data_IF_937041301652
#
_entry.id   IF_937041301652
#
_cell.length_a   1.000
_cell.length_b   1.000
_cell.length_c   1.000
_cell.angle_alpha   90.00
_cell.angle_beta   90.00
_cell.angle_gamma   90.00
#
_symmetry.space_group_name_H-M   'P 1'
#
loop_
_entity.id
_entity.type
_entity.pdbx_description
1 polymer ?
#
# COMPACT_ATOMS: atom_id res chain seq x y z
N UNK A 1 -54.04 1.88 -27.12
CA UNK A 1 -53.33 1.24 -26.36
C UNK A 1 -51.83 0.72 -26.47
N UNK A 2 -50.90 1.83 -26.16
CA UNK A 2 -49.49 1.22 -27.16
C UNK A 2 -48.48 0.28 -26.32
N UNK A 3 -47.96 -0.47 -26.54
CA UNK A 3 -47.06 -1.80 -26.16
C UNK A 3 -45.73 -1.07 -25.44
N UNK A 4 -45.70 -1.76 -24.29
CA UNK A 4 -44.08 -1.27 -24.03
C UNK A 4 -42.88 -1.80 -24.77
N UNK A 5 -42.34 -1.16 -25.49
CA UNK A 5 -41.15 -1.38 -26.45
C UNK A 5 -40.10 -2.27 -25.24
N UNK A 6 -39.93 -3.34 -25.05
CA UNK A 6 -38.64 -3.84 -23.87
C UNK A 6 -37.76 -3.58 -24.55
N UNK A 7 -36.90 -2.21 -23.21
CA UNK A 7 -35.51 -1.76 -24.01
C UNK A 7 -34.42 -2.97 -23.99
N UNK A 8 -34.15 -3.34 -25.26
CA UNK A 8 -32.99 -4.48 -25.57
C UNK A 8 -31.39 -4.29 -24.63
N UNK A 9 -31.40 -4.82 -23.86
CA UNK A 9 -29.71 -4.73 -23.25
C UNK A 9 -29.40 -5.53 -24.06
N UNK A 10 -28.21 -4.39 -24.34
CA UNK A 10 -27.02 -4.62 -25.37
C UNK A 10 -26.55 -5.96 -25.50
N UNK A 11 -26.42 -7.17 -26.71
CA UNK A 11 -25.80 -8.44 -26.37
C UNK A 11 -24.91 -8.34 -25.73
N UNK A 12 -24.98 -9.77 -25.36
CA UNK A 12 -23.95 -9.49 -23.84
C UNK A 12 -22.20 -9.73 -24.26
N UNK A 13 -22.06 -10.62 -25.34
CA UNK A 13 -20.32 -10.05 -25.81
C UNK A 13 -20.12 -8.65 -26.48
N UNK A 14 -21.00 -8.25 -26.94
CA UNK A 14 -20.08 -6.46 -27.00
C UNK A 14 -20.20 -5.94 -25.90
N UNK A 15 -20.62 -6.06 -24.94
CA UNK A 15 -20.73 -5.57 -23.49
C UNK A 15 -19.68 -5.85 -22.78
N UNK A 16 -19.51 -7.03 -22.54
CA UNK A 16 -18.41 -7.82 -21.60
C UNK A 16 -17.03 -7.38 -22.53
N UNK A 17 -17.00 -7.12 -23.89
CA UNK A 17 -15.96 -6.73 -24.65
C UNK A 17 -15.23 -5.10 -24.10
N UNK A 18 -16.69 -4.28 -23.95
CA UNK A 18 -16.41 -2.91 -23.42
C UNK A 18 -15.95 -3.02 -22.15
N UNK A 19 -16.85 -3.50 -21.05
CA UNK A 19 -16.29 -3.46 -19.82
C UNK A 19 -14.60 -3.96 -19.39
N UNK A 20 -14.53 -4.82 -20.30
CA UNK A 20 -12.88 -5.60 -20.41
C UNK A 20 -12.06 -4.40 -20.95
N UNK A 21 -12.68 -3.81 -21.81
CA UNK A 21 -11.48 -2.63 -22.37
C UNK A 21 -11.62 -1.18 -21.49
N UNK A 22 -12.65 -0.91 -20.91
CA UNK A 22 -12.63 -0.31 -19.87
C UNK A 22 -11.72 -0.76 -18.41
N UNK A 23 -11.98 -1.44 -18.07
CA UNK A 23 -10.99 -2.10 -17.07
C UNK A 23 -9.80 -2.31 -17.38
N UNK A 24 -9.29 -2.63 -18.55
CA UNK A 24 -7.61 -2.61 -19.17
C UNK A 24 -7.23 -1.11 -18.88
N UNK A 25 -8.04 -0.37 -19.59
CA UNK A 25 -7.92 1.43 -19.71
C UNK A 25 -7.65 2.06 -18.12
N UNK A 26 -8.80 1.82 -17.43
CA UNK A 26 -9.15 2.09 -15.92
C UNK A 26 -7.32 1.77 -15.69
N UNK A 27 -7.22 0.44 -15.31
CA UNK A 27 -6.65 -0.13 -14.62
C UNK A 27 -4.85 -0.02 -15.21
N UNK A 28 -4.58 0.42 -16.39
CA UNK A 28 -3.50 0.72 -17.33
C UNK A 28 -3.40 1.98 -16.53
N UNK A 29 -4.04 3.13 -16.93
CA UNK A 29 -4.08 4.79 -16.66
C UNK A 29 -3.64 4.80 -15.46
N UNK A 30 -4.10 4.16 -14.33
CA UNK A 30 -3.77 4.11 -13.08
C UNK A 30 -2.76 3.88 -12.56
N UNK A 31 -2.20 2.54 -12.89
CA UNK A 31 -0.56 1.65 -12.89
C UNK A 31 0.19 3.10 -13.59
N UNK A 32 0.11 3.54 -14.41
CA UNK A 32 0.75 4.18 -14.95
C UNK A 32 1.23 5.85 -14.69
N UNK A 33 -0.02 6.30 -13.60
CA UNK A 33 -0.20 7.51 -13.20
C UNK A 33 0.12 6.75 -11.77
N UNK A 34 0.45 6.24 -10.61
CA UNK A 34 1.04 6.35 -9.83
C UNK A 34 2.52 6.04 -9.91
N UNK A 35 3.05 5.87 -10.67
CA UNK A 35 4.25 5.61 -10.75
C UNK A 35 4.95 4.33 -10.73
N UNK A 36 6.26 4.04 -10.31
CA UNK A 36 6.49 2.41 -9.74
C UNK A 36 6.70 2.37 -8.61
N UNK A 37 6.62 0.73 -8.33
CA UNK A 37 6.21 0.95 -6.69
C UNK A 37 7.80 1.38 -6.17
N UNK A 38 7.81 2.02 -5.05
CA UNK A 38 9.03 2.49 -4.57
C UNK A 38 9.84 0.87 -4.22
N UNK A 39 11.13 1.40 -4.78
CA UNK A 39 11.89 0.59 -4.48
C UNK A 39 11.68 -0.56 -2.77
N UNK A 40 11.67 -1.94 -2.86
CA UNK A 40 12.19 -2.69 -1.80
C UNK A 40 12.79 -2.25 -0.27
N UNK A 41 12.45 -1.91 0.79
CA UNK A 41 13.85 -1.39 1.69
C UNK A 41 14.90 -2.74 1.58
N UNK A 42 16.31 -2.46 1.54
CA UNK A 42 16.94 -3.42 1.09
C UNK A 42 17.42 -3.96 2.88
N UNK A 43 17.55 -2.86 3.87
CA UNK A 43 17.67 -3.18 5.07
C UNK A 43 16.78 -2.59 6.29
N UNK A 44 15.63 -3.36 6.62
CA UNK A 44 14.71 -2.82 7.77
C UNK A 44 15.78 -3.07 9.24
N UNK A 45 15.75 -1.76 10.09
CA UNK A 45 16.30 -2.11 11.62
C UNK A 45 15.32 -2.93 12.28
N UNK A 46 14.88 -4.12 13.04
CA UNK A 46 13.84 -4.74 13.64
C UNK A 46 13.76 -4.08 14.99
N UNK A 47 13.32 -2.92 15.81
CA UNK A 47 12.90 -2.54 16.96
C UNK A 47 14.33 -1.74 16.95
N UNK A 48 14.67 -0.99 15.98
CA UNK A 48 15.99 -0.35 16.05
C UNK A 48 17.42 -1.31 15.80
N UNK A 49 17.20 -2.50 15.70
CA UNK A 49 18.64 -3.42 15.92
C UNK A 49 18.97 -4.22 17.02
N UNK A 50 18.03 -4.64 17.52
CA UNK A 50 17.75 -4.96 19.01
C UNK A 50 18.92 -5.75 19.76
N UNK A 51 19.85 -6.57 18.59
CA UNK A 51 21.05 -7.46 18.67
C UNK A 51 22.22 -6.26 19.23
N UNK A 52 22.45 -5.19 18.82
CA UNK A 52 23.77 -3.82 19.03
C UNK A 52 23.71 -3.43 20.71
N UNK A 53 22.17 -2.72 20.97
CA UNK A 53 21.36 -2.05 22.19
C UNK A 53 20.24 -2.54 22.43
N UNK A 54 19.90 -2.53 23.32
CA UNK A 54 18.31 -2.45 23.45
C UNK A 54 17.18 -1.78 23.11
N UNK A 55 16.06 -2.90 22.57
CA UNK A 55 15.36 -2.54 21.49
C UNK A 55 14.28 -1.45 21.93
N UNK A 56 13.47 -1.06 21.09
CA UNK A 56 13.27 0.80 20.35
C UNK A 56 13.50 2.14 21.63
N UNK A 57 14.87 1.81 21.45
CA UNK A 57 15.75 3.15 21.86
C UNK A 57 16.42 4.06 20.79
N UNK A 58 16.51 5.09 21.67
CA UNK A 58 17.43 6.07 20.80
C UNK A 58 18.60 5.32 20.62
N UNK A 59 19.21 4.61 21.31
CA UNK A 59 20.27 3.84 21.22
C UNK A 59 20.63 3.36 20.47
N UNK A 60 19.64 1.85 19.97
CA UNK A 60 19.60 1.00 19.41
C UNK A 60 19.04 2.08 17.56
N UNK A 61 18.28 3.04 17.77
CA UNK A 61 18.40 3.39 16.56
C UNK A 61 19.41 4.46 15.76
N UNK A 62 20.37 5.21 16.77
CA UNK A 62 21.13 5.74 16.52
C UNK A 62 22.68 5.04 16.17
N UNK A 63 22.56 3.16 15.97
CA UNK A 63 23.49 2.18 15.87
C UNK A 63 22.71 2.27 14.91
N UNK A 64 21.57 1.72 14.77
CA UNK A 64 21.22 1.33 13.52
C UNK A 64 21.62 2.18 11.98
N UNK A 65 21.36 3.12 12.23
CA UNK A 65 21.23 4.70 11.42
C UNK A 65 23.12 4.43 10.87
N UNK A 66 24.13 4.27 12.05
CA UNK A 66 25.03 4.51 11.73
C UNK A 66 25.79 3.02 11.00
N UNK A 67 24.61 2.00 10.69
CA UNK A 67 25.16 0.84 10.13
C UNK A 67 24.75 0.73 8.54
N UNK A 68 23.84 2.13 8.59
CA UNK A 68 23.18 2.03 7.33
C UNK A 68 22.22 1.53 7.21
N UNK A 69 21.03 1.68 7.87
CA UNK A 69 19.91 0.95 7.99
C UNK A 69 18.88 1.93 7.13
N UNK A 70 18.10 1.24 6.16
CA UNK A 70 17.03 2.37 5.24
C UNK A 70 16.14 2.84 5.89
N UNK A 71 15.46 2.02 6.62
CA UNK A 71 14.31 2.14 7.62
C UNK A 71 14.63 1.57 9.11
N UNK A 72 14.23 2.39 9.85
CA UNK A 72 13.32 1.50 11.29
C UNK A 72 12.47 0.92 11.22
N UNK A 73 12.14 0.09 12.32
CA UNK A 73 11.19 -0.46 12.36
C UNK A 73 11.31 -0.39 14.22
N UNK A 74 9.98 0.28 14.60
CA UNK A 74 10.09 0.22 15.79
C UNK A 74 8.39 0.02 16.79
N UNK A 75 7.71 -0.01 17.63
CA UNK A 75 6.48 -0.87 18.20
C UNK A 75 5.87 0.73 18.75
N UNK A 76 4.70 1.20 18.58
CA UNK A 76 4.13 2.15 19.77
C UNK A 76 3.23 1.14 20.42
N UNK A 77 2.85 2.11 21.88
CA UNK A 77 1.86 1.22 22.42
C UNK A 77 1.56 2.88 23.32
N UNK A 78 -0.01 2.80 23.56
CA UNK A 78 -0.74 4.02 24.30
C UNK A 78 -0.70 3.69 25.95
N UNK A 79 -0.16 4.56 26.51
CA UNK A 79 -0.50 5.13 27.94
C UNK A 79 -1.82 5.32 28.49
N UNK A 80 -1.89 4.98 30.03
CA UNK A 80 -3.75 4.68 30.37
C UNK A 80 -4.08 6.46 30.07
N UNK A 81 -3.11 7.43 30.29
CA UNK A 81 -3.56 9.05 30.20
C UNK A 81 -3.51 9.53 28.66
N UNK A 82 -3.28 8.35 27.67
CA UNK A 82 -3.68 8.53 26.09
C UNK A 82 -2.74 9.13 25.41
N UNK A 83 -0.92 8.86 26.20
CA UNK A 83 0.32 9.36 25.35
C UNK A 83 1.14 8.02 24.55
N UNK A 84 1.36 8.03 22.81
CA UNK A 84 2.01 7.26 22.28
C UNK A 84 3.39 7.14 23.04
N UNK A 85 3.96 5.93 23.16
CA UNK A 85 5.59 5.41 23.68
C UNK A 85 5.62 4.15 22.72
#
# INVERSE_FOLDING_TARGET
MATPTKRRLPSGRGFLLTLFALFVVYYGAYFFLRGPLPAAPQFIAHRGGKVDAPENTLASFRNAIARGADYLEFDVQMTVDGHLI
#
